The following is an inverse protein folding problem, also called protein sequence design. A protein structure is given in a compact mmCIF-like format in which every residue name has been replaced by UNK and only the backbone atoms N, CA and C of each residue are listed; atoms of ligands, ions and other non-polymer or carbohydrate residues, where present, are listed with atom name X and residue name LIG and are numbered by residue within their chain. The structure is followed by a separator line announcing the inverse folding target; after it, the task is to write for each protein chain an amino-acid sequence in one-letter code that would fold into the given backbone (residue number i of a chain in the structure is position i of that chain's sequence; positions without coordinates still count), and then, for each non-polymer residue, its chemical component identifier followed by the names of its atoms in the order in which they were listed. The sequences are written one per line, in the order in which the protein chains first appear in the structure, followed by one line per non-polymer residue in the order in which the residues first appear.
data_IF_429528354140
#
_entry.id   IF_429528354140
#
_cell.length_a   1.000
_cell.length_b   1.000
_cell.length_c   1.000
_cell.angle_alpha   90.00
_cell.angle_beta   90.00
_cell.angle_gamma   90.00
#
_symmetry.space_group_name_H-M   'P 1'
#
loop_
_entity.id
_entity.type
_entity.pdbx_description
1 polymer ?
#
# COMPACT_ATOMS: atom_id res chain seq x y z
N UNK A 1 17.69 -7.31 -13.24
CA UNK A 1 17.16 -6.99 -11.77
C UNK A 1 15.89 -7.68 -11.75
N UNK A 2 15.73 -8.16 -10.44
CA UNK A 2 14.27 -8.30 -10.06
C UNK A 2 13.72 -7.62 -9.51
N UNK A 3 12.63 -7.18 -9.34
CA UNK A 3 11.72 -6.27 -8.95
C UNK A 3 11.74 -6.13 -7.54
N UNK A 4 11.71 -7.49 -6.54
CA UNK A 4 12.12 -7.41 -5.46
C UNK A 4 13.79 -6.90 -5.15
N UNK A 5 14.24 -6.45 -5.59
CA UNK A 5 16.01 -5.90 -5.36
C UNK A 5 15.44 -4.49 -5.26
N UNK A 6 14.52 -3.74 -5.52
CA UNK A 6 13.99 -2.56 -6.23
C UNK A 6 13.89 -1.97 -4.57
N UNK A 7 14.26 -0.52 -4.16
CA UNK A 7 13.82 -0.16 -2.52
C UNK A 7 12.38 0.28 -2.92
N UNK A 8 12.03 1.20 -4.00
CA UNK A 8 10.30 1.78 -3.78
C UNK A 8 9.46 0.05 -3.77
N UNK A 9 9.87 -1.26 -3.94
CA UNK A 9 9.13 -2.26 -3.90
C UNK A 9 9.82 -2.94 -2.66
N UNK A 10 10.27 -2.66 -1.80
CA UNK A 10 10.87 -3.33 -0.44
C UNK A 10 10.17 -2.00 0.53
N UNK A 11 10.09 -1.08 0.28
CA UNK A 11 9.86 -0.64 0.98
C UNK A 11 7.89 -0.46 1.17
N UNK A 12 7.01 -0.95 -0.31
CA UNK A 12 5.79 -1.08 -0.49
C UNK A 12 5.52 -2.47 0.18
N UNK A 13 6.42 -3.27 0.21
CA UNK A 13 6.46 -4.34 0.84
C UNK A 13 6.49 -4.81 2.56
N UNK A 14 7.24 -3.69 2.85
CA UNK A 14 6.98 -3.58 4.14
C UNK A 14 5.91 -2.68 4.64
N UNK A 15 5.48 -1.78 4.38
CA UNK A 15 4.37 -1.05 4.70
C UNK A 15 3.22 -2.29 4.41
N UNK A 16 3.14 -3.32 3.60
CA UNK A 16 2.05 -3.91 3.34
C UNK A 16 2.15 -4.89 4.56
N UNK A 17 3.42 -5.74 4.76
CA UNK A 17 3.75 -6.31 5.94
C UNK A 17 3.07 -5.68 7.24
N UNK A 18 3.28 -4.61 7.29
CA UNK A 18 3.14 -4.05 9.03
C UNK A 18 1.62 -3.62 8.91
N UNK A 19 0.83 -3.91 7.49
CA UNK A 19 -0.59 -3.62 7.39
C UNK A 19 -1.48 -4.61 8.00
N UNK A 20 -0.79 -5.79 7.29
CA UNK A 20 -1.14 -6.77 7.95
C UNK A 20 -0.97 -7.64 9.86
N UNK A 21 0.09 -7.09 9.74
CA UNK A 21 0.40 -7.10 11.39
C UNK A 21 -0.51 -6.06 12.44
N UNK A 22 -0.40 -5.11 11.64
CA UNK A 22 -1.66 -3.62 12.32
C UNK A 22 -3.12 -4.65 12.45
N UNK A 23 -3.85 -4.98 11.39
CA UNK A 23 -4.74 -5.67 11.36
C UNK A 23 -4.74 -7.40 11.50
N UNK A 24 -3.96 -7.70 12.31
CA UNK A 24 -4.51 -9.45 12.88
C UNK A 24 -4.91 -9.67 14.04
N UNK A 25 -6.11 -10.35 13.97
CA UNK A 25 -7.09 -10.72 14.52
C UNK A 25 -8.19 -10.91 14.65
N UNK A 26 -9.20 -11.76 15.32
CA UNK A 26 -10.20 -12.31 14.94
C UNK A 26 -11.70 -11.14 14.57
N UNK A 27 -11.62 -10.97 13.40
CA UNK A 27 -13.13 -10.12 13.50
C UNK A 27 -14.00 -10.40 12.86
N UNK A 28 -15.46 -10.01 13.24
CA UNK A 28 -16.50 -10.43 12.70
C UNK A 28 -17.41 -9.73 11.82
N UNK A 29 -17.90 -9.39 11.12
CA UNK A 29 -18.59 -9.00 10.18
C UNK A 29 -19.42 -7.33 10.86
N UNK A 30 -19.30 -6.39 10.33
CA UNK A 30 -18.70 -5.59 9.58
C UNK A 30 -17.57 -5.34 9.47
N UNK A 31 -16.69 -5.71 10.46
CA UNK A 31 -15.60 -5.57 10.52
C UNK A 31 -14.47 -6.18 9.93
N UNK A 32 -14.49 -7.99 9.39
CA UNK A 32 -13.66 -8.25 8.56
C UNK A 32 -14.41 -7.47 6.87
N UNK A 33 -14.55 -6.90 6.73
CA UNK A 33 -15.07 -6.35 5.06
C UNK A 33 -14.22 -5.00 4.85
N UNK A 34 -14.30 -4.47 6.20
CA UNK A 34 -12.97 -2.95 6.25
C UNK A 34 -11.87 -3.76 6.05
N UNK A 35 -11.22 -4.94 7.35
CA UNK A 35 -10.28 -5.34 7.27
C UNK A 35 -9.83 -5.67 5.80
N UNK A 36 -10.33 -6.49 5.10
CA UNK A 36 -10.30 -7.35 3.84
C UNK A 36 -10.12 -5.98 2.47
N UNK A 37 -10.70 -5.16 2.28
CA UNK A 37 -10.54 -3.73 1.38
C UNK A 37 -9.20 -3.51 1.47
N UNK A 38 -8.76 -3.36 3.15
CA UNK A 38 -7.27 -2.43 3.49
C UNK A 38 -6.40 -3.32 2.93
N UNK A 39 -6.34 -4.75 3.48
CA UNK A 39 -5.60 -5.60 3.31
C UNK A 39 -5.15 -6.06 1.53
N UNK A 40 -6.46 -6.20 0.52
CA UNK A 40 -6.48 -5.97 -0.64
C UNK A 40 -6.05 -4.82 -1.20
N UNK A 41 -6.40 -3.44 -1.05
CA UNK A 41 -6.00 -2.34 -1.86
C UNK A 41 -4.62 -2.35 -1.36
N UNK A 42 -3.60 -2.70 -0.54
CA UNK A 42 -2.91 -2.42 -0.05
C UNK A 42 -1.42 -3.89 -0.74
N UNK A 43 -2.15 -4.82 -1.18
CA UNK A 43 -1.45 -5.97 -1.91
C UNK A 43 -1.37 -5.60 -3.27
N UNK A 44 -3.03 -5.27 -3.86
CA UNK A 44 -2.85 -4.89 -5.15
C UNK A 44 -1.79 -3.36 -5.15
N UNK A 45 -1.29 -2.48 -4.41
CA UNK A 45 -0.33 -1.62 -4.77
C UNK A 45 0.86 -2.07 -4.90
N UNK A 46 1.14 -3.37 -4.04
CA UNK A 46 2.50 -4.05 -4.39
C UNK A 46 2.83 -4.49 -5.46
N UNK A 47 1.64 -5.02 -5.64
CA UNK A 47 1.65 -5.68 -6.92
C UNK A 47 1.48 -4.86 -8.09
N UNK A 48 1.27 -3.51 -8.47
CA UNK A 48 1.02 -3.05 -9.34
C UNK A 48 2.43 -2.12 -8.98
N UNK A 49 3.62 -1.85 -8.07
CA UNK A 49 4.61 -1.68 -8.08
C UNK A 49 5.55 -2.86 -9.00
N UNK A 50 5.36 -3.78 -8.40
CA UNK A 50 6.13 -4.98 -8.90
C UNK A 50 5.71 -4.57 -11.03
N UNK A 51 4.47 -4.99 -11.51
CA UNK A 51 4.04 -4.86 -12.63
C UNK A 51 5.30 -3.47 -13.01
N UNK A 52 5.30 -2.39 -12.92
CA UNK A 52 5.36 -1.21 -13.16
C UNK A 52 7.30 -1.16 -13.65
N UNK A 53 7.93 -2.19 -12.16
CA UNK A 53 9.32 -2.18 -12.33
C UNK A 53 9.95 -3.54 -13.16
N UNK A 54 8.87 -4.33 -13.40
CA UNK A 54 8.98 -5.45 -14.54
C UNK A 54 9.06 -5.55 -15.80
N UNK A 55 8.10 -4.12 -16.27
CA UNK A 55 8.38 -3.69 -18.07
C UNK A 55 9.39 -3.58 -18.64
N UNK A 56 9.60 -4.46 -20.06
CA UNK A 56 10.42 -3.88 -20.71
C UNK A 56 10.64 -2.64 -21.16
N UNK A 57 9.81 -1.81 -21.48
CA UNK A 57 9.45 -0.89 -21.81
C UNK A 57 9.45 0.02 -20.96
N UNK A 58 10.38 1.07 -20.48
CA UNK A 58 10.43 2.09 -19.67
C UNK A 58 9.36 2.81 -19.74
N UNK A 59 8.90 3.61 -20.60
CA UNK A 59 7.60 4.55 -20.35
C UNK A 59 6.53 3.84 -20.32
N UNK A 60 6.16 2.82 -20.54
CA UNK A 60 5.30 2.12 -20.14
C UNK A 60 5.45 1.53 -18.56
N UNK A 61 6.09 1.07 -18.27
CA UNK A 61 6.46 1.19 -16.89
C UNK A 61 6.29 2.01 -15.78
N UNK A 62 7.16 3.37 -16.34
CA UNK A 62 7.06 4.71 -15.34
C UNK A 62 5.14 5.31 -15.66
N UNK A 63 4.48 4.52 -16.49
CA UNK A 63 3.05 4.90 -16.72
C UNK A 63 2.13 4.02 -15.40
N UNK A 64 2.51 2.92 -15.32
CA UNK A 64 2.44 2.06 -14.27
C UNK A 64 2.18 2.49 -12.87
N UNK A 65 3.94 2.38 -12.90
CA UNK A 65 4.08 3.34 -11.37
C UNK A 65 3.34 4.82 -11.50
N UNK A 66 3.42 5.51 -12.05
CA UNK A 66 2.56 6.47 -11.86
C UNK A 66 0.94 6.16 -11.28
N UNK A 67 0.37 5.79 -11.88
CA UNK A 67 -1.31 5.21 -11.73
C UNK A 67 -0.48 4.24 -10.38
N UNK A 68 0.19 3.93 -10.05
CA UNK A 68 -0.16 3.20 -8.42
C UNK A 68 -0.18 4.61 -7.46
N UNK A 69 0.49 5.99 -7.97
CA UNK A 69 0.48 6.75 -6.74
C UNK A 69 -1.26 7.03 -6.71
N UNK A 70 -2.25 6.91 -7.59
CA UNK A 70 -3.39 7.13 -7.16
C UNK A 70 -3.98 5.66 -6.47
N UNK A 71 -3.30 4.72 -6.43
CA UNK A 71 -3.83 3.83 -5.63
C UNK A 71 -3.25 3.23 -4.09
N UNK A 72 -1.98 4.40 -3.89
CA UNK A 72 -1.83 4.97 -2.40
C UNK A 72 -2.89 5.70 -1.77
N UNK A 73 -3.20 6.47 -2.68
CA UNK A 73 -4.80 7.36 -1.77
C UNK A 73 -6.07 6.50 -1.46
N UNK A 74 -6.50 5.54 -2.22
CA UNK A 74 -6.85 4.12 -2.48
C UNK A 74 -6.70 3.92 -0.85
N UNK A 75 -5.56 3.30 -0.68
CA UNK A 75 -4.90 2.58 0.62
C UNK A 75 -5.15 3.29 1.76
N UNK A 76 -4.43 4.51 1.53
CA UNK A 76 -5.16 5.82 2.69
C UNK A 76 -6.47 6.26 3.34
N UNK A 77 -7.10 5.89 2.19
CA UNK A 77 -8.91 6.22 2.45
C UNK A 77 -9.56 4.88 3.19
N UNK A 78 -9.27 3.64 2.88
CA UNK A 78 -9.22 2.36 3.73
C UNK A 78 -8.68 2.24 4.96
N UNK A 79 -7.92 2.86 5.17
CA UNK A 79 -6.80 2.74 6.02
C UNK A 79 -8.16 3.38 7.12
N UNK A 80 -8.08 4.64 7.34
CA UNK A 80 -8.82 6.15 7.25
C UNK A 80 -9.98 5.59 7.93
N UNK A 81 -10.87 4.60 6.85
CA UNK A 81 -11.91 3.61 7.19
C UNK A 81 -11.62 3.16 8.60
N UNK A 82 -10.78 2.11 8.82
CA UNK A 82 -10.32 0.92 9.71
C UNK A 82 -10.33 1.46 10.84
N UNK A 83 -9.27 2.91 10.96
CA UNK A 83 -9.71 3.63 11.88
C UNK A 83 -10.25 4.06 13.18
N UNK A 84 -11.56 5.16 11.28
CA UNK A 84 -12.36 5.82 12.03
C UNK A 84 -14.06 4.66 12.55
N UNK A 85 -13.49 3.29 12.47
CA UNK A 85 -14.19 2.47 13.07
C UNK A 85 -13.02 1.92 14.26
N UNK A 86 -12.07 2.36 14.89
CA UNK A 86 -11.79 1.95 15.75
C UNK A 86 -10.75 0.70 15.70
N UNK A 87 -10.72 0.34 14.69
CA UNK A 87 -10.25 -1.17 14.59
C UNK A 87 -8.56 -0.70 14.35
N UNK A 88 -8.10 0.14 14.31
CA UNK A 88 -6.55 0.41 14.78
C UNK A 88 -6.58 1.54 15.74
N UNK A 89 -5.35 1.78 16.11
CA UNK A 89 -5.08 2.74 17.11
C UNK A 89 -5.22 4.06 16.22
N UNK A 90 -4.55 5.13 17.28
CA UNK A 90 -4.29 6.82 16.28
C UNK A 90 -2.48 6.41 16.19
N UNK A 91 -2.11 5.74 16.85
CA UNK A 91 -0.68 5.69 16.26
C UNK A 91 -0.25 4.63 15.67
N UNK A 92 -0.61 3.63 15.55
CA UNK A 92 -0.90 2.81 14.47
C UNK A 92 -1.41 3.25 12.76
N UNK A 93 -2.37 4.18 12.82
CA UNK A 93 -3.19 5.01 11.95
C UNK A 93 -1.91 5.68 11.35
N UNK A 94 -1.03 6.45 12.41
CA UNK A 94 -0.03 7.71 11.55
C UNK A 94 1.08 7.15 11.07
N UNK A 95 1.23 5.84 11.94
CA UNK A 95 2.31 5.10 11.53
C UNK A 95 2.24 4.57 9.99
N UNK A 96 1.23 3.91 9.48
CA UNK A 96 0.90 3.28 9.07
C UNK A 96 0.98 4.07 7.34
N UNK A 97 0.06 5.56 7.79
CA UNK A 97 -0.45 6.64 6.97
C UNK A 97 0.96 7.05 6.29
N UNK A 98 1.66 7.54 7.55
CA UNK A 98 2.75 8.09 7.09
C UNK A 98 3.72 7.49 6.27
N UNK A 99 3.97 5.94 6.13
CA UNK A 99 4.51 4.72 5.47
C UNK A 99 3.72 4.98 3.95
N UNK A 100 2.59 5.06 4.33
CA UNK A 100 1.89 4.77 2.81
C UNK A 100 2.39 6.62 1.63
N UNK A 101 2.19 7.36 2.77
CA UNK A 101 2.58 8.71 2.51
C UNK A 101 3.71 9.05 1.33
N UNK A 102 4.88 8.12 2.29
CA UNK A 102 6.13 8.13 1.54
C UNK A 102 6.33 7.78 0.64
N UNK A 103 5.88 6.52 0.24
CA UNK A 103 5.38 5.56 -0.86
C UNK A 103 5.21 6.36 -1.97
N UNK A 104 4.14 7.05 -1.53
CA UNK A 104 3.47 8.19 -2.93
C UNK A 104 4.18 8.80 -3.11
N UNK A 105 4.60 9.55 -2.20
CA UNK A 105 6.43 11.04 -2.48
C UNK A 105 7.39 10.14 -3.66
N UNK A 106 7.74 8.38 -3.25
CA UNK A 106 8.90 7.90 -3.84
C UNK A 106 8.21 7.53 -5.40
N UNK A 107 7.27 7.53 -5.61
CA UNK A 107 6.45 7.11 -6.79
C UNK A 107 6.66 8.65 -7.32
N UNK A 108 6.10 8.82 -6.94
CA UNK A 108 6.74 10.57 -7.85
C UNK A 108 7.48 10.89 -8.46
N UNK A 109 8.91 10.38 -7.55
CA UNK A 109 10.44 11.07 -8.05
C UNK A 109 10.47 9.84 -8.55
N UNK A 110 10.00 8.57 -8.80
CA UNK A 110 11.07 7.28 -10.24
C UNK A 110 10.52 7.97 -11.38
N UNK A 111 11.79 8.33 -11.65
CA UNK A 111 12.35 8.77 -13.17
C UNK A 111 12.58 7.99 -14.04
#
# INVERSE_FOLDING_TARGET
MSFHEHKLWQEAYVALMDTHEALEGDFEDPEEEIVQQVLESATTLSAKIADGLSRLDRRFGRQILLDAVGMVAVVRTHLAVAWGRGLVTDETFRALDGKYDALGIALQQTR
#
